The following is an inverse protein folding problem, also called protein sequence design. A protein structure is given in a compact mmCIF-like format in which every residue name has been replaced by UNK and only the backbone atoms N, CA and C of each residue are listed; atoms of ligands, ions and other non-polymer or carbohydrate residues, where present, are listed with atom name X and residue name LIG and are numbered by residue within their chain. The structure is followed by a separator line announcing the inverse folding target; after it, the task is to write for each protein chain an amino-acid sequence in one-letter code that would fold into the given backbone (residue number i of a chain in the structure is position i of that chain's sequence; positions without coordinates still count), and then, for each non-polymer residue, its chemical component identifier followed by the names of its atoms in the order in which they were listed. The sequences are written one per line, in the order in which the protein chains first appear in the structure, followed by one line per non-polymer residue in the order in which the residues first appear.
data_IF_189070432855
#
_entry.id   IF_189070432855
#
_cell.length_a   1.000
_cell.length_b   1.000
_cell.length_c   1.000
_cell.angle_alpha   90.00
_cell.angle_beta   90.00
_cell.angle_gamma   90.00
#
_symmetry.space_group_name_H-M   'P 1'
#
loop_
_entity.id
_entity.type
_entity.pdbx_description
1 polymer ?
#
# COMPACT_ATOMS: atom_id res chain seq x y z
N UNK A 1 -2.27 -12.96 28.24
CA UNK A 1 -2.95 -12.96 27.02
C UNK A 1 -1.43 -13.41 26.33
N UNK A 2 -2.53 -13.60 24.92
CA UNK A 2 -2.14 -14.26 24.03
C UNK A 2 -1.76 -16.01 23.77
N UNK A 3 -2.41 -16.71 24.76
CA UNK A 3 -2.93 -17.97 25.39
C UNK A 3 -3.48 -18.40 24.19
N UNK A 4 -3.71 -17.99 23.37
CA UNK A 4 -4.79 -18.52 22.22
C UNK A 4 -4.50 -18.09 21.16
N UNK A 5 -4.31 -18.15 19.82
CA UNK A 5 -4.09 -17.92 18.29
C UNK A 5 -5.36 -18.04 17.48
N UNK A 6 -6.24 -17.37 16.75
CA UNK A 6 -6.90 -17.85 15.69
C UNK A 6 -6.56 -16.72 14.65
N UNK A 7 -6.53 -17.59 13.11
CA UNK A 7 -6.56 -17.48 11.94
C UNK A 7 -8.18 -16.47 11.78
N UNK A 8 -8.01 -15.30 11.59
CA UNK A 8 -9.10 -14.15 11.19
C UNK A 8 -8.91 -13.60 9.60
N UNK A 9 -8.07 -14.31 8.82
CA UNK A 9 -8.00 -14.30 7.17
C UNK A 9 -6.96 -14.83 7.06
N UNK A 10 -7.19 -15.66 5.87
CA UNK A 10 -6.12 -16.74 5.05
C UNK A 10 -5.18 -15.92 4.12
N UNK A 11 -4.26 -16.23 4.06
CA UNK A 11 -3.18 -15.24 2.90
C UNK A 11 -3.75 -15.71 1.74
N UNK A 12 -2.67 -14.90 0.69
CA UNK A 12 -3.38 -14.80 -0.26
C UNK A 12 -2.35 -15.59 -1.36
N UNK A 13 -1.77 -16.27 -0.83
CA UNK A 13 -1.21 -17.58 -1.04
C UNK A 13 -0.20 -18.75 -0.15
N UNK A 14 -1.76 -19.00 0.83
CA UNK A 14 -1.34 -19.83 1.75
C UNK A 14 -0.68 -21.09 1.53
N UNK A 15 -0.08 -21.67 0.09
CA UNK A 15 -0.05 -22.87 -0.06
C UNK A 15 1.44 -23.04 -0.13
N UNK A 16 1.83 -21.78 -0.61
CA UNK A 16 3.74 -21.43 -0.58
C UNK A 16 4.04 -21.19 0.33
N UNK A 17 3.22 -20.61 1.03
CA UNK A 17 4.37 -19.96 2.59
C UNK A 17 4.96 -18.55 1.90
N UNK A 18 4.73 -17.59 1.00
CA UNK A 18 5.40 -16.60 0.10
C UNK A 18 5.15 -15.51 0.86
N UNK A 19 3.79 -15.48 0.91
CA UNK A 19 2.86 -14.38 1.38
C UNK A 19 3.64 -13.74 2.82
N UNK A 20 3.78 -12.28 2.65
CA UNK A 20 3.97 -11.28 3.29
C UNK A 20 3.09 -10.09 3.77
N UNK A 21 2.41 -10.50 4.53
CA UNK A 21 1.39 -9.38 5.03
C UNK A 21 2.25 -8.28 6.03
N UNK A 22 1.75 -7.00 5.55
CA UNK A 22 1.56 -6.21 6.52
C UNK A 22 0.52 -5.43 6.85
N UNK A 23 0.27 -4.95 8.35
CA UNK A 23 -0.37 -3.90 8.91
C UNK A 23 -0.14 -2.65 9.24
N UNK A 24 -1.37 -1.73 8.65
CA UNK A 24 -1.62 -1.14 9.35
C UNK A 24 -3.14 -0.68 10.43
N UNK A 25 -3.43 0.13 11.07
CA UNK A 25 -4.30 0.05 12.16
C UNK A 25 -4.52 1.10 12.54
N UNK A 26 -5.73 1.94 12.45
CA UNK A 26 -6.61 2.90 12.74
C UNK A 26 -8.00 2.67 13.71
N UNK A 27 -8.09 3.82 14.48
CA UNK A 27 -9.34 3.99 15.28
C UNK A 27 -10.11 5.01 14.40
N UNK A 28 -11.54 4.27 13.95
CA UNK A 28 -12.57 4.90 13.53
C UNK A 28 -13.57 5.74 14.42
N UNK A 29 -14.18 7.26 14.03
CA UNK A 29 -15.11 7.75 14.93
C UNK A 29 -16.10 7.00 15.57
N UNK A 30 -16.47 5.90 14.82
CA UNK A 30 -17.55 4.90 15.75
C UNK A 30 -16.75 4.07 17.05
N UNK A 31 -15.52 4.25 17.29
CA UNK A 31 -14.91 3.37 18.45
C UNK A 31 -14.29 1.90 17.74
N UNK A 32 -14.84 1.86 16.13
CA UNK A 32 -13.91 0.39 15.99
C UNK A 32 -12.93 0.87 15.66
N UNK A 33 -12.18 -0.37 14.77
CA UNK A 33 -10.81 -0.40 14.19
C UNK A 33 -11.03 -0.91 13.15
N UNK A 34 -10.19 0.07 12.55
CA UNK A 34 -9.58 -0.11 10.67
C UNK A 34 -8.64 -0.48 11.28
N UNK A 35 -8.52 -2.26 10.21
CA UNK A 35 -7.14 -2.69 9.46
C UNK A 35 -7.02 -2.99 8.17
N UNK A 36 -5.93 -2.60 7.92
CA UNK A 36 -5.77 -2.95 6.39
C UNK A 36 -4.51 -3.44 6.33
N UNK A 37 -4.71 -4.96 5.53
CA UNK A 37 -3.71 -5.71 5.32
C UNK A 37 -3.01 -5.62 3.78
N UNK A 38 -2.13 -5.41 3.64
CA UNK A 38 -1.38 -5.20 2.53
C UNK A 38 -0.64 -6.55 2.68
N UNK A 39 -1.13 -7.79 1.15
CA UNK A 39 0.02 -8.71 0.92
C UNK A 39 0.46 -8.87 -0.26
N UNK A 40 2.19 -8.83 0.17
CA UNK A 40 3.10 -8.95 -1.01
C UNK A 40 3.46 -10.56 -0.96
N UNK A 41 3.59 -10.91 -2.53
CA UNK A 41 3.91 -12.38 -2.81
C UNK A 41 5.15 -12.51 -3.80
N UNK A 42 5.39 -13.72 -3.80
CA UNK A 42 6.61 -13.86 -4.70
C UNK A 42 6.25 -14.17 -6.33
N UNK A 43 5.00 -14.54 -6.20
CA UNK A 43 4.54 -14.99 -7.26
C UNK A 43 3.02 -14.39 -7.85
N UNK A 44 2.37 -14.04 -9.08
CA UNK A 44 1.10 -13.70 -9.71
C UNK A 44 -0.16 -14.20 -8.39
N UNK A 45 -1.30 -13.72 -7.85
CA UNK A 45 -0.91 -12.01 -7.67
C UNK A 45 0.31 -11.85 -6.56
N UNK A 46 0.77 -10.71 -7.12
CA UNK A 46 1.99 -9.92 -6.34
C UNK A 46 1.57 -9.48 -5.45
N UNK A 47 0.59 -8.54 -5.73
CA UNK A 47 0.16 -7.50 -4.28
C UNK A 47 -0.91 -6.99 -4.35
N UNK A 48 -2.30 -6.74 -3.14
CA UNK A 48 -3.27 -6.93 -2.94
C UNK A 48 -3.12 -6.04 -1.41
N UNK A 49 -4.35 -5.45 -1.40
CA UNK A 49 -4.94 -4.73 -0.14
C UNK A 49 -6.20 -5.20 0.08
N UNK A 50 -6.23 -5.74 1.82
CA UNK A 50 -7.79 -5.52 1.65
C UNK A 50 -7.80 -5.14 3.66
N UNK A 51 -8.99 -4.64 3.43
CA UNK A 51 -9.52 -4.15 4.48
C UNK A 51 -10.62 -4.60 5.33
N UNK A 52 -10.85 -4.26 6.75
CA UNK A 52 -11.89 -4.47 7.62
C UNK A 52 -12.15 -3.37 8.38
N UNK A 53 -13.09 -2.87 8.80
CA UNK A 53 -13.60 -1.97 9.71
C UNK A 53 -14.43 -2.42 10.92
N UNK A 54 -14.21 -3.90 11.37
CA UNK A 54 -14.18 -4.46 12.28
C UNK A 54 -13.32 -5.15 13.48
N UNK A 55 -12.25 -4.64 13.03
CA UNK A 55 -10.83 -5.89 13.63
C UNK A 55 -11.15 -6.55 15.25
N UNK A 56 -11.67 -5.68 15.61
CA UNK A 56 -11.54 -5.94 17.02
C UNK A 56 -12.91 -7.43 17.37
N UNK A 57 -13.89 -7.38 16.55
CA UNK A 57 -15.10 -8.03 17.02
C UNK A 57 -14.68 -9.98 16.56
N UNK A 58 -15.14 -10.87 16.94
CA UNK A 58 -14.71 -11.61 17.26
C UNK A 58 -14.67 -12.34 15.58
N UNK A 59 -15.54 -11.97 14.75
CA UNK A 59 -15.81 -12.55 13.16
C UNK A 59 -15.29 -11.42 12.29
N UNK A 60 -14.26 -10.62 12.21
CA UNK A 60 -13.89 -9.35 11.45
C UNK A 60 -14.07 -10.17 9.68
N UNK A 61 -14.92 -9.19 9.25
CA UNK A 61 -15.30 -9.26 7.28
C UNK A 61 -14.28 -8.23 6.40
N UNK A 62 -13.55 -8.90 5.80
CA UNK A 62 -12.43 -8.38 4.76
C UNK A 62 -13.09 -7.97 3.56
N UNK A 63 -12.75 -6.69 3.23
CA UNK A 63 -13.04 -6.14 1.99
C UNK A 63 -11.35 -6.25 1.14
N UNK A 64 -12.02 -7.13 -0.10
CA UNK A 64 -11.02 -7.10 -1.22
C UNK A 64 -10.85 -5.53 -1.82
N UNK A 65 -9.75 -4.69 -1.58
CA UNK A 65 -10.27 -3.58 -2.14
C UNK A 65 -9.38 -3.53 -3.19
N UNK A 66 -8.50 -4.59 -4.04
CA UNK A 66 -7.75 -4.36 -4.75
C UNK A 66 -8.68 -5.16 -6.18
N UNK A 67 -8.26 -4.44 -7.61
CA UNK A 67 -9.08 -5.39 -8.79
C UNK A 67 -7.62 -5.37 -9.68
N UNK A 68 -8.00 -6.14 -10.64
CA UNK A 68 -7.01 -6.92 -11.66
C UNK A 68 -7.54 -6.06 -12.56
N UNK A 69 -9.19 -5.27 -12.99
CA UNK A 69 -9.34 -4.67 -14.08
C UNK A 69 -8.91 -3.53 -14.41
N UNK A 70 -8.22 -2.64 -15.33
CA UNK A 70 -7.84 -1.17 -15.45
C UNK A 70 -9.06 -0.18 -14.82
N UNK A 71 -10.01 -0.75 -15.80
CA UNK A 71 -11.32 0.26 -15.50
C UNK A 71 -11.77 0.42 -14.32
N UNK A 72 -11.43 -0.50 -13.32
CA UNK A 72 -12.05 -0.31 -11.46
C UNK A 72 -10.88 0.55 -10.62
N UNK A 73 -11.87 1.64 -9.63
CA UNK A 73 -10.72 2.04 -8.57
C UNK A 73 -9.39 1.74 -8.27
N UNK A 74 -10.14 0.30 -8.00
CA UNK A 74 -8.82 -0.99 -6.81
C UNK A 74 -7.81 -1.16 -7.74
N UNK A 75 -7.81 -0.89 -9.23
CA UNK A 75 -6.83 -0.83 -10.03
C UNK A 75 -5.31 -0.57 -9.64
N UNK A 76 -5.24 0.93 -9.02
CA UNK A 76 -4.53 1.59 -8.10
C UNK A 76 -3.78 0.54 -7.28
N UNK A 77 -4.16 -0.52 -6.61
CA UNK A 77 -3.52 -1.30 -5.81
C UNK A 77 -3.11 -2.16 -6.48
N UNK A 78 -3.57 -2.82 -7.25
CA UNK A 78 -2.92 -4.16 -8.07
C UNK A 78 -1.27 -3.98 -8.75
N UNK A 79 -0.89 -5.23 -8.00
CA UNK A 79 0.63 -5.01 -8.35
C UNK A 79 1.44 -3.86 -7.69
N UNK A 80 1.19 -3.16 -6.79
CA UNK A 80 1.33 -2.07 -6.64
C UNK A 80 3.35 -2.20 -5.93
N UNK A 81 3.35 -3.51 -5.91
CA UNK A 81 4.62 -3.83 -5.90
C UNK A 81 4.77 -5.41 -6.79
N UNK A 82 5.52 -5.97 -7.26
CA UNK A 82 5.80 -6.72 -8.11
C UNK A 82 7.66 -7.61 -7.94
N UNK A 83 8.10 -8.67 -7.90
CA UNK A 83 9.27 -9.45 -8.24
C UNK A 83 9.76 -9.90 -6.58
N UNK A 84 9.64 -8.52 -5.75
CA UNK A 84 9.86 -8.58 -4.57
C UNK A 84 9.04 -8.60 -3.54
N UNK A 85 8.17 -8.50 -3.76
CA UNK A 85 6.86 -8.02 -2.80
C UNK A 85 6.73 -9.01 -1.70
N UNK A 86 7.56 -10.12 -1.23
CA UNK A 86 7.80 -10.78 -0.49
C UNK A 86 8.78 -10.38 0.75
N UNK A 87 9.52 -9.21 0.08
CA UNK A 87 10.70 -8.48 0.65
C UNK A 87 9.81 -6.50 0.68
N UNK A 88 10.19 -6.29 -0.18
CA UNK A 88 9.67 -4.89 -0.44
C UNK A 88 8.34 -4.65 -0.73
N UNK A 89 7.52 -4.90 1.06
CA UNK A 89 5.59 -4.70 0.82
C UNK A 89 5.77 -3.63 2.32
N UNK A 90 5.01 -2.56 2.38
CA UNK A 90 4.30 -2.28 3.04
C UNK A 90 3.24 -1.53 3.36
N UNK A 91 2.66 -1.16 4.37
CA UNK A 91 1.21 -0.22 4.30
C UNK A 91 1.44 0.64 5.60
N UNK A 92 0.47 2.07 5.48
CA UNK A 92 0.12 2.90 6.65
C UNK A 92 -0.37 3.85 6.47
N UNK A 93 -1.12 3.66 7.49
CA UNK A 93 -2.06 4.90 7.86
C UNK A 93 -1.89 5.71 8.73
N UNK A 94 -1.90 7.06 8.33
CA UNK A 94 -1.45 7.86 9.43
C UNK A 94 -2.31 8.25 10.44
N UNK A 95 -1.84 8.03 12.13
CA UNK A 95 -2.51 7.77 12.78
C UNK A 95 -3.22 9.56 13.12
N UNK A 96 -4.77 8.95 13.31
CA UNK A 96 -6.27 9.58 13.64
C UNK A 96 -6.46 10.06 12.01
N UNK A 97 -6.30 9.58 11.10
CA UNK A 97 -6.44 9.88 9.61
C UNK A 97 -7.32 7.93 8.77
N UNK A 98 -7.93 7.32 9.28
CA UNK A 98 -8.15 6.24 8.86
C UNK A 98 -8.22 5.95 7.33
N UNK A 99 -9.08 7.26 6.91
CA UNK A 99 -9.26 7.07 5.42
C UNK A 99 -7.55 7.28 4.51
N UNK A 100 -6.94 7.51 4.91
CA UNK A 100 -5.17 7.76 4.27
C UNK A 100 -4.61 6.43 4.67
N UNK A 101 -4.15 5.99 3.45
CA UNK A 101 -3.43 5.00 3.51
C UNK A 101 -2.09 5.11 2.11
N UNK A 102 -1.13 4.92 2.48
CA UNK A 102 0.25 4.26 1.47
C UNK A 102 0.40 3.23 1.57
N UNK A 103 0.59 3.04 0.29
CA UNK A 103 1.06 1.06 -0.10
C UNK A 103 2.51 1.52 -0.79
N UNK A 104 3.27 1.19 -0.51
CA UNK A 104 4.71 0.84 -1.17
C UNK A 104 5.06 -0.62 -1.03
N UNK A 105 5.99 -0.63 -2.38
CA UNK A 105 6.64 -2.20 -2.69
C UNK A 105 7.90 -2.03 -3.92
N UNK A 106 7.79 -2.58 -4.58
CA UNK A 106 8.71 -2.57 -5.82
C UNK A 106 8.36 -2.80 -7.07
N UNK A 107 8.78 -1.96 -8.09
CA UNK A 107 8.69 -2.38 -9.50
C UNK A 107 10.20 -2.20 -10.30
N UNK A 108 9.97 -2.56 -11.43
CA UNK A 108 11.25 -2.59 -12.96
C UNK A 108 11.69 -1.31 -13.26
N UNK A 109 12.63 -1.23 -13.02
CA UNK A 109 12.82 -0.10 -13.82
C UNK A 109 12.38 0.16 -15.59
N UNK A 110 12.02 0.96 -16.00
CA UNK A 110 11.60 0.94 -17.30
C UNK A 110 9.84 0.38 -17.71
N UNK A 111 9.66 0.30 -16.58
CA UNK A 111 8.22 -0.96 -16.12
C UNK A 111 7.03 0.08 -16.95
N UNK A 112 6.57 -0.04 -17.92
CA UNK A 112 5.54 0.68 -17.86
C UNK A 112 4.08 0.34 -18.50
N UNK A 113 3.22 0.01 -17.68
CA UNK A 113 1.71 -0.59 -18.24
C UNK A 113 2.52 -2.23 -17.69
N UNK A 114 3.24 -2.37 -17.24
CA UNK A 114 3.89 -4.39 -17.08
C UNK A 114 3.24 -4.41 -15.73
N UNK A 115 4.14 -5.31 -14.95
CA UNK A 115 2.88 -5.87 -13.83
C UNK A 115 2.91 -5.42 -12.85
N UNK A 116 3.40 -4.14 -12.48
CA UNK A 116 3.00 -2.93 -11.50
C UNK A 116 2.59 -1.83 -12.24
N UNK A 117 2.64 -1.68 -13.59
CA UNK A 117 2.68 -0.50 -14.08
C UNK A 117 3.46 0.62 -13.72
N UNK A 118 4.41 0.53 -13.54
CA UNK A 118 5.36 1.21 -12.96
C UNK A 118 5.12 1.86 -11.61
N UNK A 119 4.29 1.79 -10.89
CA UNK A 119 3.64 2.17 -9.40
C UNK A 119 4.57 1.08 -8.21
N UNK A 120 5.25 2.16 -7.34
CA UNK A 120 6.42 1.83 -6.06
C UNK A 120 5.63 2.21 -4.97
N UNK A 121 4.90 3.40 -4.94
CA UNK A 121 4.14 4.08 -4.17
C UNK A 121 3.28 4.98 -4.12
N UNK A 122 1.87 4.75 -3.72
CA UNK A 122 0.08 4.93 -3.86
C UNK A 122 0.21 5.09 -2.59
N UNK A 123 -1.02 6.25 -2.77
CA UNK A 123 -1.70 7.01 -1.81
C UNK A 123 -3.37 6.52 -2.24
N UNK A 124 -4.03 6.45 -1.01
CA UNK A 124 -5.15 6.60 -1.06
C UNK A 124 -6.26 7.45 -0.10
N UNK A 125 -6.77 8.19 -0.25
CA UNK A 125 -7.97 8.83 0.47
C UNK A 125 -9.34 8.83 0.79
N UNK A 126 -9.30 7.50 0.43
CA UNK A 126 -10.96 7.43 0.57
C UNK A 126 -10.64 5.68 0.85
N UNK A 127 -10.02 5.67 1.85
CA UNK A 127 -10.02 4.05 2.80
C UNK A 127 -9.56 2.89 1.58
N UNK A 128 -8.47 3.20 0.93
CA UNK A 128 -8.13 2.36 0.22
C UNK A 128 -9.12 2.29 -1.24
N UNK A 129 -9.86 2.89 -1.67
CA UNK A 129 -11.08 2.37 -2.55
C UNK A 129 -10.47 3.09 -4.13
N UNK A 130 -9.76 3.84 -3.88
CA UNK A 130 -9.05 4.68 -5.24
C UNK A 130 -7.50 5.13 -4.59
N UNK A 131 -6.60 5.12 -5.78
CA UNK A 131 -5.44 5.82 -5.80
C UNK A 131 -4.99 6.64 -6.29
N UNK A 132 -4.00 7.11 -5.83
CA UNK A 132 -2.78 8.23 -6.75
C UNK A 132 -1.27 7.39 -7.01
N UNK A 133 -1.20 7.28 -8.16
CA UNK A 133 0.46 7.21 -8.22
C UNK A 133 1.40 8.35 -7.43
N UNK A 134 2.20 7.73 -6.83
CA UNK A 134 3.38 8.94 -6.11
C UNK A 134 4.51 8.37 -6.84
N UNK A 135 5.36 7.67 -7.26
CA UNK A 135 6.20 7.03 -7.60
C UNK A 135 7.33 8.33 -7.88
N UNK A 136 6.63 9.07 -9.02
CA UNK A 136 7.08 9.54 -9.41
C UNK A 136 6.82 11.61 -9.13
N UNK A 137 8.05 12.31 -9.13
CA UNK A 137 7.40 13.75 -9.14
C UNK A 137 7.09 14.10 -10.11
N UNK A 138 5.43 14.63 -10.12
CA UNK A 138 4.93 15.37 -11.19
C UNK A 138 5.23 17.18 -10.59
N UNK A 139 6.09 17.65 -10.30
CA UNK A 139 6.50 19.11 -10.56
C UNK A 139 7.81 19.19 -11.55
N UNK A 140 7.93 18.38 -12.06
CA UNK A 140 9.02 18.45 -13.45
C UNK A 140 8.23 17.37 -14.24
N UNK A 141 7.07 17.75 -15.07
CA UNK A 141 6.90 16.68 -16.28
C UNK A 141 7.82 16.41 -16.93
N UNK A 142 8.92 17.35 -17.63
CA UNK A 142 9.97 16.94 -18.81
C UNK A 142 11.15 15.74 -17.58
N UNK A 143 11.55 16.06 -17.01
CA UNK A 143 12.54 15.31 -16.25
C UNK A 143 11.67 14.89 -14.73
N UNK A 144 11.03 13.94 -14.51
CA UNK A 144 10.06 13.68 -13.45
C UNK A 144 11.05 12.66 -12.46
N UNK A 145 11.72 13.17 -11.38
CA UNK A 145 12.49 12.42 -10.29
C UNK A 145 11.41 11.56 -9.88
N UNK A 146 12.11 10.24 -10.02
CA UNK A 146 10.76 9.14 -9.73
C UNK A 146 11.87 8.56 -8.20
N UNK A 147 11.04 7.60 -7.73
CA UNK A 147 11.81 6.97 -6.40
C UNK A 147 12.37 5.71 -7.02
N UNK A 148 13.36 5.58 -6.14
CA UNK A 148 13.78 4.20 -6.27
C UNK A 148 13.15 3.10 -6.56
N UNK A 149 13.19 1.74 -7.37
CA UNK A 149 11.96 0.94 -7.21
C UNK A 149 11.81 0.21 -5.90
N UNK A 150 12.54 0.30 -5.38
CA UNK A 150 12.49 -0.94 -4.04
C UNK A 150 12.26 -0.22 -2.18
N UNK A 151 11.21 -0.09 -2.46
CA UNK A 151 10.28 1.35 -1.38
C UNK A 151 10.45 -0.16 -0.44
N UNK A 152 10.97 0.24 1.18
CA UNK A 152 10.88 -0.19 2.38
C UNK A 152 10.14 0.44 3.51
N UNK A 153 10.20 1.64 3.91
CA UNK A 153 9.09 2.10 4.77
C UNK A 153 8.92 3.91 4.46
N UNK A 154 8.21 4.18 5.17
CA UNK A 154 7.46 5.35 5.03
C UNK A 154 6.71 5.95 6.30
N UNK A 155 7.15 7.41 6.63
CA UNK A 155 6.44 8.17 8.63
C UNK A 155 6.17 9.10 7.83
N UNK A 156 5.04 9.38 8.00
CA UNK A 156 3.85 10.80 8.01
C UNK A 156 4.71 11.82 9.59
N UNK A 157 4.64 12.85 9.09
CA UNK A 157 4.40 13.76 10.10
C UNK A 157 3.54 13.59 11.03
N UNK A 158 3.43 13.77 12.38
CA UNK A 158 2.63 13.82 13.19
C UNK A 158 1.48 14.96 13.00
N UNK A 159 0.40 14.81 12.86
CA UNK A 159 -0.92 15.68 12.45
C UNK A 159 -0.66 16.00 11.14
N UNK A 160 -0.16 15.65 10.40
CA UNK A 160 0.24 16.09 8.71
C UNK A 160 0.06 15.10 8.15
N UNK A 161 -0.67 14.01 7.13
CA UNK A 161 -0.73 13.07 6.55
C UNK A 161 0.13 12.89 5.42
N UNK A 162 -0.24 14.04 4.55
CA UNK A 162 0.59 14.07 3.71
C UNK A 162 1.98 14.92 3.39
N UNK A 163 2.70 15.12 4.19
CA UNK A 163 4.41 15.20 5.09
C UNK A 163 4.83 14.07 5.39
N UNK A 164 5.76 13.27 5.21
CA UNK A 164 6.64 12.36 4.71
C UNK A 164 8.28 11.98 4.68
N UNK A 165 9.00 11.52 5.07
CA UNK A 165 9.76 10.28 4.81
C UNK A 165 9.78 9.09 4.55
N UNK A 166 10.29 8.97 3.21
CA UNK A 166 10.64 7.70 2.41
C UNK A 166 11.52 6.91 2.25
N UNK A 167 11.60 5.73 2.95
CA UNK A 167 13.18 5.18 2.77
C UNK A 167 13.03 3.45 1.42
N UNK A 168 13.91 4.24 0.72
CA UNK A 168 14.16 2.94 -0.26
C UNK A 168 15.71 2.32 -0.43
N UNK A 169 16.12 1.83 -1.25
CA UNK A 169 17.32 1.14 -1.79
C UNK A 169 18.17 2.43 -2.26
N UNK A 170 17.73 3.47 -2.85
CA UNK A 170 17.82 4.96 -3.15
C UNK A 170 18.19 5.80 -1.96
N UNK A 171 18.15 5.38 -1.08
CA UNK A 171 18.31 6.48 0.37
C UNK A 171 16.70 7.12 0.96
N UNK A 172 16.44 8.21 1.69
CA UNK A 172 15.29 8.95 1.83
C UNK A 172 15.34 9.86 1.55
N UNK A 173 13.98 10.07 0.93
CA UNK A 173 13.35 10.83 0.17
C UNK A 173 11.80 11.56 1.04
N UNK A 174 12.00 13.24 0.97
CA UNK A 174 10.83 13.99 1.86
C UNK A 174 9.89 14.12 1.17
N UNK A 175 8.87 14.01 1.37
CA UNK A 175 7.82 14.73 0.49
C UNK A 175 7.45 16.18 0.41
N UNK A 176 7.37 16.85 -0.12
CA UNK A 176 7.01 18.47 -0.49
C UNK A 176 5.23 18.70 -0.01
N UNK A 177 4.66 17.29 0.55
CA UNK A 177 2.93 17.52 0.49
C UNK A 177 2.25 17.85 -0.97
N UNK A 178 2.66 18.41 -1.96
CA UNK A 178 2.33 18.43 -3.54
C UNK A 178 2.50 17.45 -3.92
N UNK A 179 1.18 16.61 -4.48
CA UNK A 179 1.44 15.39 -5.55
C UNK A 179 0.50 15.62 -6.65
N UNK A 180 1.53 14.69 -7.86
CA UNK A 180 0.67 14.45 -9.32
C UNK A 180 0.40 13.33 -9.53
N UNK A 181 -0.29 13.27 -10.08
CA UNK A 181 -0.75 11.52 -11.00
C UNK A 181 0.00 11.70 -12.17
N UNK A 182 1.42 11.12 -12.43
CA UNK A 182 2.05 11.25 -14.39
C UNK A 182 1.70 9.77 -14.50
N UNK A 183 1.14 8.82 -14.07
CA UNK A 183 1.29 7.96 -14.54
C UNK A 183 0.24 7.46 -15.60
N UNK A 184 -0.66 8.39 -15.75
CA UNK A 184 -1.78 7.92 -16.76
C UNK A 184 -1.47 8.06 -17.82
#
# INVERSE_FOLDING_TARGET
QGATWTQIKPSLNSAQNTTRPMLAVNRLASGDTRLYVAEGNVGAPYARLSRTDNARTGAPVFADLTSNNPADAGYGSYNYCTGQCWYDNFVVSPAGYPDIVYLGGSYSYGETGGISNGRGLVLSTDGGVSFTDMTMDGTDPVNPNGLHPDQHFLVTKPGDPFRFFEASDGGIMRSSGLFSDVSS
#
